data_IF_250251198073
#
_entry.id   IF_250251198073
#
_cell.length_a   1.000
_cell.length_b   1.000
_cell.length_c   1.000
_cell.angle_alpha   90.00
_cell.angle_beta   90.00
_cell.angle_gamma   90.00
#
_symmetry.space_group_name_H-M   'P 1'
#
loop_
_entity.id
_entity.type
_entity.pdbx_description
1 polymer ?
#
# COMPACT_ATOMS: atom_id res chain seq x y z
N UNK A 1 15.91 -22.92 -2.60
CA UNK A 1 14.81 -22.53 -1.74
C UNK A 1 13.76 -21.98 -1.68
N UNK A 2 12.75 -22.62 -1.00
CA UNK A 2 11.41 -22.61 -1.10
C UNK A 2 11.04 -21.51 -0.28
N UNK A 3 9.73 -20.57 -1.05
CA UNK A 3 9.42 -19.23 -0.06
C UNK A 3 8.07 -19.56 0.57
N UNK A 4 8.19 -18.74 1.51
CA UNK A 4 7.41 -18.68 2.76
C UNK A 4 6.32 -18.68 2.38
N UNK A 5 5.34 -19.64 2.56
CA UNK A 5 3.67 -19.80 2.17
C UNK A 5 3.06 -18.12 2.21
N UNK A 6 3.40 -17.52 4.17
CA UNK A 6 3.18 -16.21 4.26
C UNK A 6 3.76 -15.24 3.47
N UNK A 7 4.60 -14.98 3.03
CA UNK A 7 5.61 -14.02 2.05
C UNK A 7 4.43 -13.87 0.67
N UNK A 8 4.07 -15.06 0.55
CA UNK A 8 3.68 -15.26 -1.10
C UNK A 8 1.66 -14.73 -0.65
N UNK A 9 1.15 -15.42 0.53
CA UNK A 9 0.49 -14.39 0.82
C UNK A 9 -0.29 -13.18 0.75
N UNK A 10 0.81 -12.25 1.54
CA UNK A 10 0.79 -11.17 2.00
C UNK A 10 1.32 -10.55 0.67
N UNK A 11 2.41 -10.75 -0.36
CA UNK A 11 2.35 -10.46 -2.04
C UNK A 11 1.41 -10.24 -2.43
N UNK A 12 0.56 -10.92 -2.43
CA UNK A 12 -0.83 -11.35 -2.95
C UNK A 12 -2.18 -10.34 -2.43
N UNK A 13 -2.06 -10.28 -1.13
CA UNK A 13 -2.92 -8.85 -0.59
C UNK A 13 -2.26 -7.82 -0.85
N UNK A 14 -0.96 -7.40 -1.22
CA UNK A 14 -0.71 -6.55 -1.44
C UNK A 14 -0.74 -5.70 -3.17
N UNK A 15 -0.95 -6.84 -3.96
CA UNK A 15 -1.84 -6.45 -5.34
C UNK A 15 -3.69 -6.30 -5.23
N UNK A 16 -3.66 -6.84 -4.06
CA UNK A 16 -5.43 -6.92 -3.69
C UNK A 16 -5.58 -5.50 -3.78
N UNK A 17 -5.28 -4.82 -2.47
CA UNK A 17 -5.12 -3.80 -1.79
C UNK A 17 -4.68 -2.80 -2.64
N UNK A 18 -3.57 -2.83 -3.85
CA UNK A 18 -3.18 -1.83 -4.69
C UNK A 18 -4.62 -2.13 -5.58
N UNK A 19 -5.60 -3.01 -5.62
CA UNK A 19 -6.30 -2.81 -7.14
C UNK A 19 -7.23 -2.05 -6.47
N UNK A 20 -7.95 -1.98 -4.43
CA UNK A 20 -8.78 -1.90 -4.19
C UNK A 20 -8.94 -0.28 -4.02
N UNK A 21 -7.54 0.21 -3.65
CA UNK A 21 -7.43 1.82 -3.70
C UNK A 21 -7.22 2.38 -5.07
N UNK A 22 -7.18 1.47 -5.95
CA UNK A 22 -7.42 2.42 -7.89
C UNK A 22 -8.95 1.87 -7.89
N UNK A 23 -9.42 1.43 -7.37
CA UNK A 23 -10.80 1.58 -7.52
C UNK A 23 -11.75 2.44 -6.49
N UNK A 24 -11.44 2.27 -5.51
CA UNK A 24 -11.96 3.29 -4.78
C UNK A 24 -11.86 4.43 -4.37
N UNK A 25 -10.50 4.54 -4.59
CA UNK A 25 -10.01 6.01 -4.63
C UNK A 25 -10.52 7.02 -5.94
N UNK A 26 -10.87 5.97 -7.16
CA UNK A 26 -10.85 6.77 -8.62
C UNK A 26 -12.75 7.48 -8.62
N UNK A 27 -13.32 6.43 -7.79
CA UNK A 27 -15.04 6.51 -7.72
C UNK A 27 -15.20 7.75 -7.07
N UNK A 28 -15.25 8.21 -6.31
CA UNK A 28 -15.83 9.01 -5.12
C UNK A 28 -15.47 10.37 -5.82
N UNK A 29 -14.65 10.81 -6.84
CA UNK A 29 -13.98 11.64 -8.07
C UNK A 29 -14.29 11.43 -9.19
N UNK A 30 -15.23 10.53 -9.92
CA UNK A 30 -15.88 10.55 -11.05
C UNK A 30 -16.87 11.30 -11.04
N UNK A 31 -18.28 12.02 -10.03
CA UNK A 31 -18.82 12.78 -10.11
C UNK A 31 -18.23 14.16 -10.30
N UNK A 32 -17.32 14.76 -9.33
CA UNK A 32 -15.92 15.86 -8.84
C UNK A 32 -15.46 16.54 -10.51
N UNK A 33 -15.25 15.18 -11.40
CA UNK A 33 -13.98 15.29 -12.88
C UNK A 33 -15.23 15.68 -13.64
N UNK A 34 -16.65 15.24 -13.87
CA UNK A 34 -17.63 15.09 -14.69
C UNK A 34 -18.44 16.06 -14.53
N UNK A 35 -18.05 17.32 -13.45
CA UNK A 35 -18.92 18.59 -12.58
C UNK A 35 -17.69 19.57 -13.39
N UNK A 36 -16.41 19.14 -13.21
CA UNK A 36 -15.51 20.14 -13.74
C UNK A 36 -15.18 20.48 -15.24
N UNK A 37 -15.44 19.26 -15.65
CA UNK A 37 -15.36 18.93 -17.39
C UNK A 37 -16.79 19.88 -18.00
N UNK A 38 -18.04 19.50 -17.07
CA UNK A 38 -19.36 20.32 -18.01
C UNK A 38 -19.44 21.53 -17.22
N UNK A 39 -18.94 22.03 -16.81
CA UNK A 39 -19.16 23.86 -16.18
C UNK A 39 -17.79 24.61 -16.45
N UNK A 40 -18.11 24.99 -17.07
CA UNK A 40 -16.95 25.89 -17.81
C UNK A 40 -16.47 27.27 -17.37
N UNK A 41 -17.35 27.39 -15.97
CA UNK A 41 -17.56 28.61 -15.01
C UNK A 41 -15.93 28.20 -14.52
N UNK A 42 -14.58 28.82 -14.54
CA UNK A 42 -13.67 28.18 -14.29
C UNK A 42 -13.20 29.91 -12.63
N UNK A 43 -14.61 30.43 -11.84
CA UNK A 43 -14.26 30.88 -10.95
C UNK A 43 -14.56 30.06 -9.35
N UNK A 44 -15.47 29.07 -9.69
CA UNK A 44 -15.69 27.99 -8.54
C UNK A 44 -15.08 26.90 -8.43
N UNK A 45 -14.48 26.23 -9.21
CA UNK A 45 -14.01 24.76 -9.64
C UNK A 45 -12.57 24.91 -9.73
N UNK A 46 -11.53 25.78 -9.15
CA UNK A 46 -10.16 25.80 -8.40
C UNK A 46 -10.33 24.77 -7.27
N UNK A 47 -10.83 25.31 -6.37
CA UNK A 47 -10.71 24.63 -5.32
C UNK A 47 -10.79 23.15 -5.02
N UNK A 48 -12.53 22.65 -6.09
CA UNK A 48 -12.91 20.91 -6.28
C UNK A 48 -11.47 20.63 -6.73
N UNK A 49 -11.54 21.23 -7.52
CA UNK A 49 -10.37 20.35 -9.00
C UNK A 49 -8.52 20.03 -7.70
N UNK A 50 -8.41 21.16 -7.69
CA UNK A 50 -6.97 21.06 -6.46
C UNK A 50 -7.68 20.00 -5.51
N UNK A 51 -8.52 19.68 -4.56
CA UNK A 51 -8.78 18.83 -4.21
C UNK A 51 -8.87 17.66 -4.73
N UNK A 52 -9.71 17.40 -6.27
CA UNK A 52 -9.47 16.40 -6.50
C UNK A 52 -8.28 15.46 -6.94
N UNK A 53 -7.63 16.85 -7.88
CA UNK A 53 -6.12 16.29 -8.17
C UNK A 53 -5.10 15.52 -7.09
N UNK A 54 -4.95 15.96 -5.50
CA UNK A 54 -4.78 15.79 -4.76
C UNK A 54 -5.18 14.41 -4.41
N UNK A 55 -5.60 14.05 -4.40
CA UNK A 55 -6.98 12.68 -4.01
C UNK A 55 -6.54 11.86 -5.12
N UNK A 56 -6.33 12.18 -5.95
CA UNK A 56 -6.04 11.30 -7.48
C UNK A 56 -4.36 11.07 -7.72
N UNK A 57 -3.82 11.82 -7.22
CA UNK A 57 -2.56 11.37 -7.27
C UNK A 57 -2.11 11.17 -5.91
N UNK A 58 -2.46 10.88 -5.09
CA UNK A 58 -2.36 10.30 -3.40
C UNK A 58 -2.65 8.56 -3.47
N UNK A 59 -4.10 8.68 -4.35
CA UNK A 59 -4.27 6.99 -4.64
C UNK A 59 -3.24 6.48 -5.24
N UNK A 60 -2.86 7.33 -6.11
CA UNK A 60 -2.00 6.56 -7.40
C UNK A 60 -0.73 6.25 -6.91
N UNK A 61 -0.32 7.40 -5.94
CA UNK A 61 1.28 6.78 -5.34
C UNK A 61 0.99 5.45 -4.42
N UNK A 62 -0.36 5.66 -3.26
CA UNK A 62 -0.29 4.71 -2.26
C UNK A 62 -0.28 3.24 -3.79
N UNK A 63 -1.13 3.18 -4.49
CA UNK A 63 -1.06 2.21 -5.36
C UNK A 63 -0.07 1.58 -6.15
N UNK A 64 0.91 2.60 -6.62
CA UNK A 64 2.27 2.44 -7.28
C UNK A 64 2.86 1.17 -6.20
N UNK A 65 3.12 2.60 -4.74
CA UNK A 65 3.92 1.40 -3.94
C UNK A 65 3.28 0.46 -3.30
N UNK A 66 2.37 -0.04 -3.15
CA UNK A 66 1.67 -1.12 -3.31
C UNK A 66 2.21 -2.79 -4.24
N UNK A 67 1.97 -2.26 -5.19
CA UNK A 67 1.92 -2.93 -6.46
C UNK A 67 3.95 -3.20 -6.42
N UNK A 68 4.48 -2.47 -6.11
CA UNK A 68 5.91 -2.42 -5.36
C UNK A 68 6.64 -2.99 -4.64
N UNK A 69 5.76 -2.91 -3.70
CA UNK A 69 5.52 -4.01 -2.71
C UNK A 69 5.31 -5.45 -2.99
N UNK A 70 4.19 -5.79 -3.16
CA UNK A 70 3.79 -6.75 -3.82
C UNK A 70 4.90 -7.90 -4.86
N UNK A 71 5.34 -6.95 -5.26
CA UNK A 71 5.96 -7.56 -6.86
C UNK A 71 7.80 -7.80 -6.20
N UNK A 72 7.93 -6.89 -5.13
CA UNK A 72 9.49 -6.95 -4.20
C UNK A 72 8.91 -8.18 -3.24
N UNK A 73 8.16 -8.78 -2.73
CA UNK A 73 8.12 -9.70 -1.88
C UNK A 73 7.90 -10.94 -2.68
N UNK A 74 7.16 -10.97 -3.48
CA UNK A 74 6.80 -12.10 -5.00
C UNK A 74 8.61 -12.29 -5.14
N UNK A 75 9.55 -10.90 -5.33
CA UNK A 75 10.97 -11.77 -5.39
C UNK A 75 12.06 -11.80 -4.12
N UNK A 76 11.06 -11.58 -3.56
CA UNK A 76 11.84 -12.03 -2.05
C UNK A 76 13.33 -10.66 -1.90
N UNK A 77 12.83 -9.49 -2.42
CA UNK A 77 13.61 -8.50 -2.30
C UNK A 77 13.79 -7.62 -0.83
N UNK A 78 14.80 -7.39 -0.12
CA UNK A 78 14.75 -7.31 1.14
C UNK A 78 13.83 -5.75 1.32
N UNK A 79 14.40 -4.68 0.46
CA UNK A 79 13.11 -3.39 0.76
C UNK A 79 11.80 -3.65 0.53
N UNK A 80 11.67 -4.59 -0.22
CA UNK A 80 10.25 -4.90 -0.37
C UNK A 80 9.29 -4.65 1.01
N UNK A 81 10.47 -5.47 1.77
CA UNK A 81 9.70 -6.51 3.17
C UNK A 81 9.69 -4.85 3.76
N UNK A 82 10.52 -4.11 4.08
CA UNK A 82 10.99 -2.34 4.56
C UNK A 82 9.65 -1.82 4.31
N UNK A 83 9.42 -1.77 3.14
CA UNK A 83 8.46 -1.04 2.49
C UNK A 83 6.96 -1.52 2.65
N UNK A 84 6.96 -3.06 2.83
CA UNK A 84 5.59 -3.40 3.01
C UNK A 84 5.04 -3.00 4.90
N UNK A 85 6.26 -3.07 5.33
CA UNK A 85 6.11 -2.80 6.83
C UNK A 85 5.70 -1.08 6.87
N UNK A 86 6.36 -0.15 6.15
CA UNK A 86 6.40 1.23 6.33
C UNK A 86 4.76 1.32 5.76
N UNK A 87 4.29 0.71 5.06
CA UNK A 87 2.90 0.78 4.21
C UNK A 87 1.75 0.13 5.42
N UNK A 88 1.88 -1.10 5.67
CA UNK A 88 1.06 -1.34 6.84
C UNK A 88 1.37 -0.23 8.51
N UNK A 89 2.35 -0.08 8.56
CA UNK A 89 2.25 1.17 9.81
C UNK A 89 1.92 2.29 9.17
N UNK A 90 1.92 2.49 8.16
CA UNK A 90 0.79 4.03 7.95
C UNK A 90 -0.55 4.29 8.08
N UNK A 91 -0.99 2.83 7.03
CA UNK A 91 -2.30 2.53 7.57
C UNK A 91 -2.83 2.12 8.54
N UNK A 92 -1.98 1.54 9.43
CA UNK A 92 -2.80 1.54 10.51
C UNK A 92 -2.55 2.69 11.42
N UNK A 93 -1.80 3.74 11.13
CA UNK A 93 -1.73 5.13 12.14
C UNK A 93 -2.59 5.97 10.79
N UNK A 94 -3.18 6.33 9.96
CA UNK A 94 -4.59 6.43 9.37
C UNK A 94 -5.50 5.81 9.71
N UNK A 95 -5.83 4.50 9.98
CA UNK A 95 -6.81 4.34 10.48
C UNK A 95 -7.40 4.53 12.26
N UNK A 96 -6.18 4.57 12.75
CA UNK A 96 -6.41 5.51 14.17
C UNK A 96 -6.48 6.73 14.18
N UNK A 97 -6.00 7.79 13.07
CA UNK A 97 -6.36 9.14 13.42
C UNK A 97 -7.73 9.43 12.64
N UNK A 98 -8.26 8.55 11.80
CA UNK A 98 -9.79 8.59 11.25
C UNK A 98 -10.44 7.82 12.47
N UNK A 99 -10.44 6.73 12.87
CA UNK A 99 -10.85 6.73 14.04
C UNK A 99 -10.61 7.59 15.44
N UNK A 100 -10.09 8.23 15.90
CA UNK A 100 -10.11 9.67 16.76
C UNK A 100 -10.79 10.83 16.45
N UNK A 101 -10.34 10.99 14.48
CA UNK A 101 -11.25 12.47 14.16
C UNK A 101 -13.01 11.97 14.50
N UNK A 102 -12.93 10.64 13.94
CA UNK A 102 -14.71 10.57 13.32
C UNK A 102 -15.62 10.10 14.49
N UNK A 103 -14.76 9.66 15.98
CA UNK A 103 -15.41 9.11 17.01
C UNK A 103 -16.00 8.08 16.90
N UNK A 104 -16.28 7.46 15.64
CA UNK A 104 -17.03 5.87 15.22
C UNK A 104 -16.30 4.84 15.29
N UNK A 105 -16.78 3.85 15.83
CA UNK A 105 -15.76 2.48 15.76
C UNK A 105 -16.50 1.96 15.01
N UNK A 106 -16.54 1.56 13.62
CA UNK A 106 -16.44 0.73 12.70
C UNK A 106 -15.66 -0.56 12.59
N UNK A 107 -16.50 -1.86 12.40
CA UNK A 107 -15.88 -3.15 12.96
C UNK A 107 -14.47 -2.84 11.36
N UNK A 108 -14.37 -1.82 10.39
CA UNK A 108 -13.86 -1.83 9.26
C UNK A 108 -12.24 -2.10 9.70
N UNK A 109 -12.41 -0.61 10.67
CA UNK A 109 -11.07 0.09 11.39
C UNK A 109 -10.56 -0.79 12.36
N UNK A 110 -11.31 -2.36 13.15
CA UNK A 110 -10.47 -2.70 14.00
C UNK A 110 -9.95 -4.76 12.85
N UNK A 111 -10.84 -4.27 11.95
CA UNK A 111 -10.20 -5.71 11.09
C UNK A 111 -8.54 -4.97 10.46
N UNK A 112 -8.41 -3.62 10.00
CA UNK A 112 -7.56 -3.44 9.25
C UNK A 112 -6.45 -3.33 9.97
N UNK A 113 -6.38 -2.62 11.11
CA UNK A 113 -5.75 -2.58 12.65
C UNK A 113 -4.97 -3.92 12.37
N UNK A 114 -5.85 -4.64 12.95
CA UNK A 114 -5.55 -6.18 12.89
C UNK A 114 -4.58 -6.88 11.61
N UNK A 115 -4.96 -6.81 10.55
CA UNK A 115 -4.53 -7.22 9.75
C UNK A 115 -3.12 -6.31 9.42
N UNK A 116 -2.79 -5.29 9.62
CA UNK A 116 -1.67 -4.71 9.48
C UNK A 116 -0.56 -4.59 10.55
N UNK A 117 -1.45 -5.35 11.56
CA UNK A 117 -0.62 -5.69 12.85
C UNK A 117 0.43 -7.40 12.29
N UNK A 118 -0.58 -8.22 12.04
CA UNK A 118 -0.62 -9.67 11.64
C UNK A 118 0.76 -9.15 10.34
N UNK A 119 0.47 -8.76 9.63
CA UNK A 119 1.57 -8.33 8.32
C UNK A 119 2.96 -7.78 8.98
N UNK A 120 2.98 -6.70 9.99
CA UNK A 120 4.24 -6.28 10.29
C UNK A 120 4.70 -7.56 11.56
N UNK A 121 3.85 -7.80 12.07
CA UNK A 121 4.40 -9.27 13.38
C UNK A 121 5.26 -10.32 12.40
N UNK A 122 4.32 -10.42 11.07
CA UNK A 122 5.33 -11.61 10.44
C UNK A 122 6.11 -11.37 9.42
N UNK A 123 6.57 -10.06 8.87
CA UNK A 123 7.33 -9.82 8.05
C UNK A 123 8.82 -9.46 8.99
N UNK A 124 8.61 -8.80 10.35
CA UNK A 124 9.72 -9.02 10.95
C UNK A 124 9.69 -9.95 12.05
N UNK A 125 9.45 -11.35 11.84
CA UNK A 125 9.78 -12.62 12.16
C UNK A 125 11.09 -12.80 11.86
N UNK A 126 12.58 -13.57 12.62
CA UNK A 126 13.84 -14.06 12.22
C UNK A 126 13.60 -14.80 11.54
N UNK A 127 13.12 -15.74 11.32
CA UNK A 127 12.75 -16.85 10.10
C UNK A 127 12.39 -16.11 8.79
N UNK A 128 11.39 -15.40 8.79
CA UNK A 128 11.39 -14.42 7.69
C UNK A 128 12.35 -13.63 7.44
N UNK A 129 13.11 -12.99 7.94
CA UNK A 129 13.95 -12.20 7.81
C UNK A 129 15.08 -12.55 7.50
N UNK A 130 15.13 -14.06 7.64
CA UNK A 130 16.65 -14.81 7.65
C UNK A 130 16.59 -14.80 5.86
N UNK A 131 15.58 -15.41 5.13
CA UNK A 131 14.98 -15.49 3.80
C UNK A 131 15.62 -14.52 3.13
N UNK A 132 14.91 -13.22 3.63
CA UNK A 132 15.72 -12.24 2.57
C UNK A 132 17.10 -11.47 2.59
N UNK A 133 17.75 -11.60 3.37
CA UNK A 133 18.58 -11.61 3.57
C UNK A 133 19.78 -12.46 3.00
N UNK A 134 19.38 -13.93 3.10
CA UNK A 134 19.92 -14.99 2.23
C UNK A 134 20.05 -15.00 0.73
N UNK A 135 18.82 -14.29 0.20
CA UNK A 135 18.67 -14.13 -1.21
C UNK A 135 19.45 -12.69 -1.61
N UNK A 136 19.74 -11.96 -1.13
CA UNK A 136 20.63 -10.72 -1.12
C UNK A 136 22.14 -11.18 -1.41
N UNK A 137 22.78 -12.19 -0.75
CA UNK A 137 23.93 -12.73 -0.73
C UNK A 137 24.39 -13.74 -1.75
N UNK A 138 23.17 -14.51 -2.37
CA UNK A 138 23.27 -15.25 -3.58
C UNK A 138 23.38 -14.27 -4.78
N UNK A 139 23.24 -13.46 -4.71
CA UNK A 139 22.84 -11.87 -6.26
C UNK A 139 24.88 -11.79 -6.22
N UNK A 140 25.01 -11.21 -4.44
CA UNK A 140 26.66 -10.99 -4.65
C UNK A 140 27.84 -11.74 -5.53
N UNK A 141 27.28 -13.31 -5.13
CA UNK A 141 27.94 -14.24 -5.07
C UNK A 141 28.79 -14.47 -6.39
N UNK A 142 27.34 -14.18 -7.54
CA UNK A 142 27.37 -14.67 -8.94
C UNK A 142 27.84 -13.38 -10.08
N UNK A 143 27.60 -12.27 -9.10
CA UNK A 143 28.42 -10.79 -9.61
C UNK A 143 29.87 -10.89 -9.57
N UNK A 144 30.27 -11.34 -8.52
CA UNK A 144 31.68 -11.67 -8.23
C UNK A 144 32.57 -12.85 -9.08
N UNK A 145 31.80 -13.49 -9.61
CA UNK A 145 32.21 -14.62 -10.95
C UNK A 145 32.17 -14.51 -12.26
N UNK A 146 31.43 -13.56 -12.75
CA UNK A 146 31.43 -12.81 -13.79
C UNK A 146 32.28 -11.94 -14.19
#
# INVERSE_FOLDING_TARGET
MTKPVGVSIIAIGSFLEAAVIAIMGTRPMLPVIYQLLKTSNYGASNGLAEIAAMVVLDGSIFTVLHVLAGWGLWKLKNWARVLAIILSTLAAVFELLRWFLAHHLGVSYIISIGISAVIIFYLTKPSVTAVFSQSSVGLRRLDQLA
#
